data_IF_782542905756
#
_entry.id   IF_782542905756
#
_cell.length_a   1.000
_cell.length_b   1.000
_cell.length_c   1.000
_cell.angle_alpha   90.00
_cell.angle_beta   90.00
_cell.angle_gamma   90.00
#
_symmetry.space_group_name_H-M   'P 1'
#
loop_
_entity.id
_entity.type
_entity.pdbx_description
1 polymer ?
#
# COMPACT_ATOMS: atom_id res chain seq x y z
N UNK A 1 -19.14 -10.23 -16.13
CA UNK A 1 -18.01 -10.31 -15.26
C UNK A 1 -17.38 -8.93 -15.45
N UNK A 2 -17.50 -8.17 -16.06
CA UNK A 2 -17.22 -6.84 -15.72
C UNK A 2 -17.28 -5.87 -14.23
N UNK A 3 -18.70 -6.09 -13.88
CA UNK A 3 -19.03 -5.35 -13.11
C UNK A 3 -18.45 -5.39 -11.20
N UNK A 4 -18.14 -7.12 -11.16
CA UNK A 4 -17.20 -7.78 -10.48
C UNK A 4 -16.21 -7.07 -10.17
N UNK A 5 -15.09 -6.44 -10.93
CA UNK A 5 -14.16 -5.92 -11.24
C UNK A 5 -14.22 -4.27 -10.92
N UNK A 6 -15.29 -3.65 -11.21
CA UNK A 6 -15.29 -2.24 -10.72
C UNK A 6 -15.94 -2.34 -9.61
N UNK A 7 -16.45 -3.48 -9.36
CA UNK A 7 -17.42 -2.98 -7.88
C UNK A 7 -15.23 -3.21 -6.89
N UNK A 8 -14.76 -3.98 -6.96
CA UNK A 8 -13.56 -4.54 -6.40
C UNK A 8 -13.01 -3.13 -6.12
N UNK A 9 -12.62 -2.45 -7.45
CA UNK A 9 -12.01 -1.13 -7.41
C UNK A 9 -12.16 -0.09 -6.43
N UNK A 10 -13.82 0.14 -6.44
CA UNK A 10 -14.70 1.27 -6.13
C UNK A 10 -14.13 0.80 -4.16
N UNK A 11 -14.50 -0.40 -4.06
CA UNK A 11 -14.71 -1.03 -3.22
C UNK A 11 -12.87 -0.73 -1.94
N UNK A 12 -12.46 -1.07 -2.58
CA UNK A 12 -10.78 -0.70 -2.47
C UNK A 12 -10.38 0.68 -2.10
N UNK A 13 -11.14 1.54 -3.12
CA UNK A 13 -10.58 3.07 -3.25
C UNK A 13 -11.23 3.76 -1.72
N UNK A 14 -12.75 3.18 -1.29
CA UNK A 14 -13.02 3.48 -0.08
C UNK A 14 -12.46 3.28 0.79
N UNK A 15 -11.78 1.70 1.04
CA UNK A 15 -11.25 1.28 2.64
C UNK A 15 -9.89 2.48 2.44
N UNK A 16 -9.55 2.49 1.38
CA UNK A 16 -7.92 3.03 1.96
C UNK A 16 -7.95 4.45 1.00
N UNK A 17 -9.22 5.45 1.26
CA UNK A 17 -9.33 6.45 0.88
C UNK A 17 -8.45 7.68 1.54
N UNK A 18 -8.12 7.37 2.87
CA UNK A 18 -7.39 8.15 4.10
C UNK A 18 -6.09 8.11 4.01
N UNK A 19 -5.32 6.75 3.15
CA UNK A 19 -4.14 6.77 3.11
C UNK A 19 -3.20 7.68 2.39
N UNK A 20 -1.97 7.58 3.01
CA UNK A 20 -1.08 8.53 2.50
C UNK A 20 -0.66 7.45 1.62
N UNK A 21 0.48 7.91 0.82
CA UNK A 21 1.76 7.41 0.24
C UNK A 21 2.49 6.38 1.24
N UNK A 22 3.21 6.48 1.91
CA UNK A 22 3.39 6.00 2.98
C UNK A 22 2.72 4.44 3.53
N UNK A 23 1.68 4.87 3.74
CA UNK A 23 0.92 3.60 4.53
C UNK A 23 0.36 2.68 3.28
N UNK A 24 0.12 3.64 1.93
CA UNK A 24 -0.29 2.69 0.86
C UNK A 24 0.72 2.11 0.82
N UNK A 25 2.11 2.06 1.00
CA UNK A 25 3.47 1.27 0.59
C UNK A 25 3.51 0.21 1.48
N UNK A 26 3.11 0.96 2.53
CA UNK A 26 2.99 -0.48 3.82
C UNK A 26 1.71 -2.07 3.83
N UNK A 27 0.51 -0.88 3.26
CA UNK A 27 -0.04 -2.17 2.69
C UNK A 27 0.45 -3.20 2.25
N UNK A 28 0.81 -2.22 0.69
CA UNK A 28 1.09 -3.44 -0.29
C UNK A 28 2.31 -4.15 -0.25
N UNK A 29 3.02 -3.79 0.90
CA UNK A 29 4.42 -4.75 1.90
C UNK A 29 3.15 -5.96 2.73
N UNK A 30 2.86 -5.76 3.26
CA UNK A 30 2.07 -6.58 4.14
C UNK A 30 1.07 -6.98 3.38
N UNK A 31 0.61 -6.79 2.05
CA UNK A 31 0.30 -7.70 0.95
C UNK A 31 0.54 -8.71 0.25
N UNK A 32 2.08 -8.32 0.60
CA UNK A 32 3.00 -9.23 -0.30
C UNK A 32 3.90 -10.14 0.67
N UNK A 33 3.23 -10.11 2.22
CA UNK A 33 4.27 -10.67 3.40
C UNK A 33 5.57 -10.62 3.22
N UNK A 34 5.74 -9.25 2.92
CA UNK A 34 6.95 -8.56 3.00
C UNK A 34 7.28 -7.59 3.92
N UNK A 35 8.55 -7.02 4.93
CA UNK A 35 8.67 -6.29 6.32
C UNK A 35 7.47 -4.81 5.31
N UNK A 36 7.39 -4.49 6.21
CA UNK A 36 6.37 -3.58 6.67
C UNK A 36 7.72 -1.85 5.55
N UNK A 37 8.15 -1.68 5.86
CA UNK A 37 9.24 -0.56 5.29
C UNK A 37 9.73 -0.69 3.52
N UNK A 38 9.34 -2.38 3.48
CA UNK A 38 10.55 -2.47 1.96
C UNK A 38 9.56 -1.80 0.84
N UNK A 39 8.86 -1.06 0.87
CA UNK A 39 8.22 -0.43 -0.35
C UNK A 39 8.45 1.32 0.30
N UNK A 40 8.61 1.68 1.12
CA UNK A 40 8.21 3.23 1.39
C UNK A 40 9.59 3.75 1.29
N UNK A 41 10.76 2.47 1.10
CA UNK A 41 12.53 3.04 0.36
C UNK A 41 12.38 3.81 -1.08
N UNK A 42 11.76 2.59 -1.84
CA UNK A 42 11.31 3.60 -3.01
C UNK A 42 10.42 4.24 -3.76
N UNK A 43 9.95 4.71 -2.33
CA UNK A 43 8.95 5.82 -2.64
C UNK A 43 9.37 6.87 -1.77
N UNK A 44 10.90 7.13 -1.26
CA UNK A 44 11.36 8.65 -1.01
C UNK A 44 12.05 9.16 -2.43
N UNK A 45 12.09 8.27 -3.28
CA UNK A 45 12.47 8.93 -4.55
C UNK A 45 11.60 9.22 -5.75
N UNK A 46 10.09 8.43 -5.34
CA UNK A 46 8.94 9.27 -6.46
C UNK A 46 8.19 10.48 -5.21
N UNK A 47 7.11 11.27 -6.19
CA UNK A 47 6.16 12.27 -5.85
C UNK A 47 5.09 11.19 -5.35
N UNK A 48 4.25 11.75 -4.06
CA UNK A 48 3.27 10.90 -3.66
C UNK A 48 2.09 10.48 -4.71
N UNK A 49 1.54 10.71 -5.49
CA UNK A 49 0.59 10.61 -6.30
C UNK A 49 1.41 9.47 -7.45
N UNK A 50 2.53 9.54 -7.96
CA UNK A 50 3.35 8.69 -8.61
C UNK A 50 3.62 7.37 -7.53
N UNK A 51 3.48 7.54 -6.28
CA UNK A 51 4.03 6.42 -5.45
C UNK A 51 2.66 5.50 -5.22
N UNK A 52 1.31 6.63 -4.73
CA UNK A 52 -0.08 5.66 -4.36
C UNK A 52 0.08 5.26 -5.98
N UNK A 53 -0.37 5.48 -7.13
CA UNK A 53 -0.94 5.08 -8.20
C UNK A 53 -0.22 3.69 -8.37
N UNK A 54 1.52 3.27 -8.26
CA UNK A 54 1.89 2.40 -8.20
C UNK A 54 1.44 1.27 -7.29
N UNK A 55 0.75 2.04 -6.04
CA UNK A 55 0.60 0.86 -5.02
C UNK A 55 -0.43 0.34 -5.06
N UNK A 56 -1.56 1.34 -5.65
CA UNK A 56 -2.97 0.66 -5.68
C UNK A 56 -3.01 -0.08 -7.34
N UNK A 57 -2.38 -0.01 -8.01
CA UNK A 57 -2.30 -1.08 -9.63
C UNK A 57 -1.48 -1.94 -9.13
N UNK A 58 -0.70 -2.29 -8.13
CA UNK A 58 0.04 -3.30 -7.39
C UNK A 58 -1.40 -4.28 -6.70
N UNK A 59 -1.80 -3.71 -5.67
CA UNK A 59 -2.55 -4.25 -4.78
C UNK A 59 -4.08 -4.58 -5.77
N UNK A 60 -4.59 -3.65 -6.42
CA UNK A 60 -5.66 -4.12 -7.38
C UNK A 60 -4.94 -5.79 -8.41
N UNK A 61 -4.01 -5.87 -8.64
CA UNK A 61 -3.71 -6.97 -9.70
C UNK A 61 -3.63 -8.34 -8.51
N UNK A 62 -3.01 -7.66 -7.13
CA UNK A 62 -2.97 -9.21 -6.62
C UNK A 62 -4.65 -9.50 -6.18
N UNK A 63 -5.12 -9.14 -5.93
CA UNK A 63 -6.93 -9.21 -6.26
C UNK A 63 -7.16 -9.48 -7.41
N UNK A 64 -6.97 -8.97 -8.38
CA UNK A 64 -7.35 -9.73 -9.89
C UNK A 64 -7.04 -10.75 -10.14
N UNK A 65 -6.13 -11.53 -9.60
CA UNK A 65 -5.62 -12.33 -9.65
C UNK A 65 -5.77 -13.50 -8.37
N UNK A 66 -6.57 -13.51 -7.43
CA UNK A 66 -6.99 -13.63 -6.62
C UNK A 66 -5.57 -14.16 -5.25
N UNK A 67 -4.67 -13.87 -5.26
CA UNK A 67 -3.62 -13.74 -4.52
C UNK A 67 -4.12 -13.42 -3.36
N UNK A 68 -4.70 -12.06 -3.19
CA UNK A 68 -5.34 -11.54 -1.88
C UNK A 68 -6.71 -11.28 -2.21
N UNK A 69 -7.55 -11.36 -1.33
CA UNK A 69 -9.34 -10.88 -1.10
C UNK A 69 -9.26 -9.29 -0.70
N UNK A 70 -10.26 -8.65 -0.64
CA UNK A 70 -10.61 -7.44 -0.44
C UNK A 70 -11.06 -8.17 1.34
N UNK A 71 -11.29 -9.13 1.92
CA UNK A 71 -11.68 -8.98 3.34
C UNK A 71 -10.23 -9.28 3.95
N UNK A 72 -9.21 -9.85 3.43
CA UNK A 72 -7.82 -9.43 3.61
C UNK A 72 -6.99 -8.87 3.97
N UNK A 73 -7.65 -7.55 2.82
CA UNK A 73 -7.08 -6.06 2.58
C UNK A 73 -7.59 -5.42 3.82
N UNK A 74 -9.04 -5.54 4.26
CA UNK A 74 -9.83 -5.37 5.35
C UNK A 74 -8.97 -5.47 6.77
N UNK A 75 -8.85 -6.43 6.87
CA UNK A 75 -8.01 -7.20 8.12
C UNK A 75 -6.75 -6.49 7.77
N UNK A 76 -5.60 -6.49 7.39
CA UNK A 76 -4.27 -5.70 7.07
C UNK A 76 -4.49 -4.19 7.52
N UNK A 77 -5.85 -3.69 7.29
CA UNK A 77 -6.09 -2.53 7.75
C UNK A 77 -6.73 -1.89 9.20
N UNK A 78 -6.83 -2.96 9.85
CA UNK A 78 -7.40 -2.59 10.71
C UNK A 78 -6.18 -3.70 11.98
N UNK A 79 -5.41 -4.86 11.83
CA UNK A 79 -4.48 -5.35 12.40
C UNK A 79 -3.45 -4.71 12.36
N UNK A 80 -2.69 -4.16 11.52
CA UNK A 80 -1.54 -3.63 11.46
C UNK A 80 -1.50 -2.57 11.95
N UNK A 81 0.01 -1.84 12.70
CA UNK A 81 0.24 -0.28 12.73
C UNK A 81 0.97 0.15 11.41
N UNK A 82 0.18 1.27 11.55
CA UNK A 82 0.58 1.76 9.98
C UNK A 82 1.80 3.05 10.30
N UNK A 83 2.88 3.45 10.18
CA UNK A 83 3.79 4.59 10.40
C UNK A 83 3.01 5.53 9.76
N UNK A 84 3.12 6.89 10.24
CA UNK A 84 2.89 7.66 9.34
C UNK A 84 3.76 8.38 8.25
N UNK A 85 3.90 9.20 7.22
CA UNK A 85 5.18 9.62 6.36
C UNK A 85 6.45 9.93 7.44
N UNK A 86 6.55 10.49 8.47
CA UNK A 86 7.77 11.66 9.38
C UNK A 86 8.01 9.94 9.97
N UNK A 87 7.59 9.15 10.58
CA UNK A 87 8.12 8.11 11.52
C UNK A 87 8.59 6.93 10.20
N UNK A 88 8.17 6.71 9.36
CA UNK A 88 8.49 5.95 8.41
C UNK A 88 10.27 6.35 7.78
N UNK A 89 9.85 7.85 7.41
CA UNK A 89 11.35 8.32 7.08
C UNK A 89 12.44 7.77 8.33
N UNK A 90 11.65 8.33 9.84
CA UNK A 90 13.08 8.04 10.46
C UNK A 90 13.46 6.79 10.81
N UNK A 91 12.79 6.10 10.77
CA UNK A 91 13.34 4.44 10.53
C UNK A 91 13.58 3.66 9.41
N UNK A 92 13.50 4.25 8.33
CA UNK A 92 14.52 4.06 7.06
C UNK A 92 16.07 4.72 7.37
N UNK A 93 16.12 5.28 8.40
CA UNK A 93 17.41 5.72 8.46
C UNK A 93 17.79 6.76 7.90
N UNK A 94 18.53 7.75 8.03
CA UNK A 94 19.18 8.64 6.65
C UNK A 94 20.17 7.99 6.01
N UNK A 95 19.55 8.53 4.49
CA UNK A 95 19.97 8.08 3.06
C UNK A 95 21.59 8.55 3.95
N UNK A 96 22.95 6.95 3.43
CA UNK A 96 23.93 7.23 4.04
C UNK A 96 24.11 8.34 2.81
N UNK A 97 24.61 9.44 2.70
CA UNK A 97 25.01 10.35 2.11
C UNK A 97 26.30 9.78 1.58
N UNK A 98 26.79 8.83 0.54
CA UNK A 98 27.95 8.55 -0.15
C UNK A 98 28.41 9.09 -1.56
#
# INVERSE_FOLDING_TARGET
>A
MSNDIKSTQVEFEKITLTLNAMQFAQLTAFSLGLPQLYFCREYLALDEETAINHCKQRILNLIANKEISMQQLTHLLTEKDYFDADEARLRLGPELVS
#
